data_IF_247876194779
#
_entry.id   IF_247876194779
#
_cell.length_a   1.000
_cell.length_b   1.000
_cell.length_c   1.000
_cell.angle_alpha   90.00
_cell.angle_beta   90.00
_cell.angle_gamma   90.00
#
_symmetry.space_group_name_H-M   'P 1'
#
loop_
_entity.id
_entity.type
_entity.pdbx_description
1 polymer ?
#
# COMPACT_ATOMS: atom_id res chain seq x y z
N UNK A 1 -4.12 9.58 -20.02
CA UNK A 1 -3.57 9.16 -18.29
C UNK A 1 -3.36 7.68 -17.74
N UNK A 2 -2.78 7.23 -18.00
CA UNK A 2 -2.53 6.04 -17.69
C UNK A 2 -2.64 5.64 -16.15
N UNK A 3 -3.39 5.53 -15.31
CA UNK A 3 -3.71 5.14 -14.34
C UNK A 3 -3.12 3.59 -13.96
N UNK A 4 -1.88 3.85 -12.97
CA UNK A 4 -1.16 2.76 -12.87
C UNK A 4 -2.51 1.09 -12.75
N UNK A 5 -2.62 0.19 -14.02
CA UNK A 5 -3.34 -0.85 -13.39
C UNK A 5 -2.44 -2.20 -12.86
N UNK A 6 -2.39 -2.06 -11.15
CA UNK A 6 -1.80 -3.12 -10.38
C UNK A 6 -3.20 -4.06 -10.22
N UNK A 7 -2.84 -5.42 -10.13
CA UNK A 7 -3.99 -6.17 -9.95
C UNK A 7 -4.19 -6.33 -8.57
N UNK A 8 -5.61 -6.47 -8.29
CA UNK A 8 -6.49 -6.49 -7.15
C UNK A 8 -5.45 -6.86 -5.65
N UNK A 9 -5.21 -7.84 -5.81
CA UNK A 9 -3.70 -7.85 -5.03
C UNK A 9 -2.84 -7.34 -4.39
N UNK A 10 -2.32 -6.23 -5.15
CA UNK A 10 -1.39 -5.07 -4.95
C UNK A 10 -2.54 -3.96 -4.32
N UNK A 11 -3.54 -3.75 -5.07
CA UNK A 11 -4.37 -2.44 -4.72
C UNK A 11 -4.81 -2.60 -3.70
N UNK A 12 -5.28 -3.89 -3.19
CA UNK A 12 -5.56 -3.70 -1.66
C UNK A 12 -4.67 -2.85 -0.51
N UNK A 13 -3.76 -3.80 -0.65
CA UNK A 13 -2.64 -3.66 -0.20
C UNK A 13 -1.96 -2.33 0.03
N UNK A 14 -1.72 -1.87 -0.89
CA UNK A 14 -1.46 -0.18 -1.32
C UNK A 14 -2.74 0.77 -0.90
N UNK A 15 -2.20 1.44 0.31
CA UNK A 15 -2.75 3.02 1.01
C UNK A 15 -2.93 3.57 0.27
N UNK A 16 -1.30 4.30 -0.47
CA UNK A 16 -1.93 5.54 -1.31
C UNK A 16 -0.72 5.33 -1.98
N UNK A 17 -0.61 5.82 -3.63
CA UNK A 17 0.47 6.24 -4.55
C UNK A 17 0.37 7.55 -4.94
N UNK A 18 1.81 8.16 -4.45
CA UNK A 18 1.98 9.58 -5.01
C UNK A 18 2.72 9.46 -6.10
N UNK A 19 1.82 10.70 -7.13
CA UNK A 19 2.85 10.26 -8.08
C UNK A 19 3.61 12.28 -8.52
N UNK A 20 5.10 12.08 -8.82
CA UNK A 20 5.84 13.43 -9.14
C UNK A 20 5.70 13.34 -10.91
N UNK A 21 5.56 14.32 -11.89
CA UNK A 21 5.80 14.44 -13.16
C UNK A 21 5.53 13.51 -13.59
N UNK A 22 4.17 13.05 -13.68
CA UNK A 22 3.99 11.78 -14.30
C UNK A 22 4.72 10.38 -14.44
N UNK A 23 5.65 10.11 -13.10
CA UNK A 23 6.02 8.95 -12.73
C UNK A 23 5.47 8.81 -11.59
N UNK A 24 5.97 7.12 -11.22
CA UNK A 24 5.42 6.88 -9.49
C UNK A 24 6.39 7.47 -8.72
N UNK A 25 6.32 8.03 -7.64
CA UNK A 25 6.85 9.15 -6.35
C UNK A 25 7.49 8.02 -5.28
N UNK A 26 6.35 7.47 -4.79
CA UNK A 26 5.72 7.22 -3.61
C UNK A 26 5.05 5.76 -4.06
N UNK A 27 5.19 4.92 -3.45
CA UNK A 27 3.98 3.63 -3.09
C UNK A 27 3.91 3.62 -1.63
N UNK A 28 2.92 4.07 -1.16
CA UNK A 28 3.02 3.51 1.01
C UNK A 28 1.90 2.55 0.38
N UNK A 29 2.03 1.77 1.29
CA UNK A 29 1.35 0.46 1.41
C UNK A 29 1.28 -0.08 2.87
N UNK A 30 0.22 -0.41 3.22
CA UNK A 30 -0.26 -1.09 4.60
C UNK A 30 1.05 -1.60 5.32
N UNK A 31 1.74 -3.30 4.27
CA UNK A 31 2.43 -3.86 5.27
C UNK A 31 3.63 -3.48 3.90
N UNK A 32 5.18 -3.93 4.07
CA UNK A 32 5.83 -4.44 3.18
C UNK A 32 5.59 -5.11 1.93
N UNK A 33 5.54 -4.69 1.14
CA UNK A 33 5.01 -5.80 -0.25
C UNK A 33 6.52 -6.72 -0.10
N UNK A 34 6.62 -7.83 -0.71
CA UNK A 34 7.01 -8.88 -0.88
C UNK A 34 8.30 -8.63 -1.77
N UNK A 35 9.23 -9.28 -2.44
CA UNK A 35 10.64 -8.94 -3.55
C UNK A 35 9.76 -9.32 -4.90
N UNK A 36 8.15 -10.30 -5.05
CA UNK A 36 7.73 -10.54 -5.80
C UNK A 36 6.75 -9.33 -6.35
N UNK A 37 5.82 -8.86 -5.57
CA UNK A 37 4.96 -7.76 -5.66
C UNK A 37 5.97 -6.98 -5.81
N UNK A 38 6.79 -6.19 -5.97
CA UNK A 38 8.14 -5.53 -5.84
C UNK A 38 8.53 -5.28 -7.47
N UNK A 39 8.61 -6.82 -7.99
CA UNK A 39 9.48 -6.96 -8.98
C UNK A 39 8.24 -6.74 -10.19
N UNK A 40 6.90 -7.04 -10.06
CA UNK A 40 5.65 -7.00 -10.41
C UNK A 40 5.18 -5.91 -10.74
N UNK A 41 5.30 -4.46 -9.68
CA UNK A 41 5.36 -3.47 -10.14
C UNK A 41 6.40 -2.55 -10.62
N UNK A 42 7.47 -2.68 -10.60
CA UNK A 42 8.04 -2.71 -11.11
C UNK A 42 8.55 -3.03 -12.84
N UNK A 43 7.75 -4.13 -12.90
CA UNK A 43 7.85 -4.68 -14.44
C UNK A 43 6.73 -3.54 -14.74
N UNK A 44 5.40 -3.13 -14.00
CA UNK A 44 4.67 -2.65 -14.65
C UNK A 44 5.06 -0.97 -14.61
N UNK A 45 5.50 -0.51 -13.96
CA UNK A 45 6.33 0.97 -14.01
C UNK A 45 7.07 0.86 -15.28
N UNK A 46 7.64 -0.76 -15.83
CA UNK A 46 9.13 -0.61 -16.38
C UNK A 46 10.33 0.57 -15.90
N UNK A 47 10.30 0.63 -14.75
CA UNK A 47 11.53 1.50 -14.22
C UNK A 47 11.75 0.75 -13.05
N UNK A 48 13.12 0.63 -12.62
CA UNK A 48 13.38 -0.16 -11.36
C UNK A 48 13.05 1.25 -10.10
N UNK A 49 12.10 0.86 -9.29
CA UNK A 49 11.15 1.55 -8.20
C UNK A 49 11.63 0.99 -6.66
N UNK A 50 12.34 2.00 -6.57
CA UNK A 50 12.61 1.78 -4.90
C UNK A 50 11.74 2.52 -3.74
N UNK A 51 11.17 3.63 -4.22
CA UNK A 51 9.78 4.10 -3.25
C UNK A 51 9.07 3.40 -2.97
N UNK A 52 9.27 2.17 -1.81
CA UNK A 52 8.58 1.62 -1.49
C UNK A 52 8.74 1.54 0.02
N UNK A 53 7.31 1.86 0.67
CA UNK A 53 7.18 2.25 1.96
C UNK A 53 5.59 1.38 2.41
N UNK A 54 6.05 0.98 3.59
CA UNK A 54 4.79 0.34 4.40
C UNK A 54 4.71 1.56 5.65
N UNK A 55 3.23 1.47 5.94
CA UNK A 55 2.68 2.17 7.28
C UNK A 55 3.24 1.15 8.32
N UNK A 56 2.93 -0.19 8.62
CA UNK A 56 3.33 -0.94 9.50
C UNK A 56 4.69 -1.52 8.64
N UNK A 57 5.61 -2.05 10.00
CA UNK A 57 6.56 -2.67 9.85
C UNK A 57 6.78 -4.12 9.36
N UNK A 58 5.34 -4.96 10.11
CA UNK A 58 5.66 -6.15 10.14
C UNK A 58 5.30 -6.13 8.84
N UNK A 59 5.86 -8.05 8.57
CA UNK A 59 5.16 -8.56 7.36
C UNK A 59 4.37 -9.39 7.54
N UNK A 60 3.40 -9.43 7.09
CA UNK A 60 2.41 -10.58 6.69
C UNK A 60 2.12 -11.06 5.95
N UNK A 61 1.70 -12.44 6.00
CA UNK A 61 0.99 -13.32 5.19
C UNK A 61 -0.14 -12.72 4.01
N UNK A 62 -0.25 -12.97 2.77
CA UNK A 62 -1.90 -13.10 2.22
C UNK A 62 -2.59 -13.41 3.17
N UNK A 63 -2.44 -14.66 3.48
CA UNK A 63 -3.90 -15.41 4.40
C UNK A 63 -4.29 -14.03 6.07
N UNK A 64 -2.89 -13.88 6.45
CA UNK A 64 -3.30 -12.91 7.40
C UNK A 64 -3.79 -11.61 6.96
N UNK A 65 -3.23 -11.15 6.08
CA UNK A 65 -3.72 -9.98 5.47
C UNK A 65 -5.77 -10.42 5.22
N UNK A 66 -6.04 -11.49 4.72
CA UNK A 66 -7.14 -11.35 4.72
C UNK A 66 -7.87 -11.35 5.32
N UNK A 67 -7.00 -11.97 6.62
CA UNK A 67 -7.90 -12.33 8.14
C UNK A 67 -7.91 -10.78 8.87
N UNK A 68 -6.70 -10.02 8.68
CA UNK A 68 -7.10 -8.32 9.26
C UNK A 68 -6.99 -7.45 8.61
N UNK A 69 -7.22 -7.66 6.92
CA UNK A 69 -7.44 -6.18 6.62
C UNK A 69 -8.48 -5.14 7.00
N UNK A 70 -9.70 -6.44 7.48
CA UNK A 70 -10.83 -5.41 7.93
C UNK A 70 -10.52 -4.75 9.20
N UNK A 71 -9.67 -5.26 10.26
CA UNK A 71 -9.70 -4.54 11.31
C UNK A 71 -8.25 -3.51 11.08
N UNK A 72 -7.13 -3.97 9.89
CA UNK A 72 -6.43 -3.05 10.04
C UNK A 72 -7.20 -1.79 8.89
N UNK A 73 -7.86 -1.95 8.18
CA UNK A 73 -8.54 -0.65 7.67
C UNK A 73 -9.51 0.18 8.64
N UNK A 74 -10.01 -0.56 9.42
CA UNK A 74 -11.04 -0.03 10.84
C UNK A 74 -10.13 0.70 11.87
N UNK A 75 -9.00 0.41 12.20
CA UNK A 75 -7.85 0.88 13.47
C UNK A 75 -7.25 1.51 12.28
N UNK A 76 -7.01 1.73 11.26
CA UNK A 76 -6.08 2.76 10.37
C UNK A 76 -6.98 3.95 10.47
N UNK A 77 -8.98 3.93 10.31
CA UNK A 77 -9.46 5.05 9.69
C UNK A 77 -10.18 5.63 11.36
N UNK A 78 -10.03 4.29 12.75
CA UNK A 78 -10.43 4.95 13.90
C UNK A 78 -9.00 5.86 14.32
N UNK A 79 -7.93 5.20 13.98
CA UNK A 79 -6.48 6.16 14.48
C UNK A 79 -6.55 7.81 13.74
N UNK A 80 -6.81 7.86 11.84
CA UNK A 80 -7.23 8.98 11.43
C UNK A 80 -8.08 9.91 12.06
N UNK A 81 -9.31 9.19 12.83
CA UNK A 81 -10.61 9.85 12.97
C UNK A 81 -10.95 10.22 14.36
N UNK A 82 -10.14 9.30 14.89
CA UNK A 82 -10.22 9.17 16.47
C UNK A 82 -9.40 10.26 17.30
N UNK A 83 -9.14 11.31 16.59
CA UNK A 83 -8.27 12.53 16.92
C UNK A 83 -9.31 13.37 17.07
N UNK A 84 -10.33 13.29 17.22
CA UNK A 84 -11.56 14.44 17.39
C UNK A 84 -12.69 13.88 18.18
N UNK A 85 -12.32 13.35 19.19
CA UNK A 85 -13.38 12.97 20.12
C UNK A 85 -13.12 12.94 21.46
N UNK A 86 -12.59 14.57 21.66
CA UNK A 86 -13.04 15.03 22.84
C UNK A 86 -13.86 15.15 23.28
N UNK A 87 -14.51 14.47 24.78
CA UNK A 87 -15.60 14.96 24.89
C UNK A 87 -16.11 16.31 25.43
#
# INVERSE_FOLDING_TARGET
MSKLILPDHLEDKIFEIKYSDDAVSKITSYFPLNDSEKQEINSILNLDFSGFYSIFTDSISQEEWDRTKEQIKKRFNDELFGIDKKP
#
